data_IF_106859924872
#
_entry.id   IF_106859924872
#
_cell.length_a   1.000
_cell.length_b   1.000
_cell.length_c   1.000
_cell.angle_alpha   90.00
_cell.angle_beta   90.00
_cell.angle_gamma   90.00
#
_symmetry.space_group_name_H-M   'P 1'
#
loop_
_entity.id
_entity.type
_entity.pdbx_description
1 polymer ?
#
# COMPACT_ATOMS: atom_id res chain seq x y z
N UNK A 1 -13.39 31.73 -43.04
CA UNK A 1 -12.79 32.16 -41.33
C UNK A 1 -13.51 31.50 -40.13
N UNK A 2 -14.98 31.57 -40.30
CA UNK A 2 -15.88 31.02 -39.01
C UNK A 2 -15.73 29.94 -38.53
N UNK A 3 -15.02 28.75 -39.34
CA UNK A 3 -14.73 27.69 -39.35
C UNK A 3 -13.32 27.45 -38.50
N UNK A 4 -12.35 28.42 -38.32
CA UNK A 4 -11.32 28.34 -37.73
C UNK A 4 -11.28 28.69 -36.09
N UNK A 5 -12.46 30.20 -35.80
CA UNK A 5 -12.53 30.34 -34.64
C UNK A 5 -13.41 29.11 -33.47
N UNK A 6 -14.25 28.21 -34.54
CA UNK A 6 -14.89 27.20 -33.68
C UNK A 6 -13.65 26.09 -33.28
N UNK A 7 -12.34 25.86 -34.03
CA UNK A 7 -11.86 24.88 -33.94
C UNK A 7 -11.01 25.33 -32.37
N UNK A 8 -10.58 26.70 -32.70
CA UNK A 8 -9.76 27.57 -31.11
C UNK A 8 -10.50 27.36 -29.96
N UNK A 9 -11.85 27.68 -30.32
CA UNK A 9 -12.34 27.34 -28.95
C UNK A 9 -12.91 26.12 -28.07
N UNK A 10 -12.86 25.17 -28.95
CA UNK A 10 -12.83 23.59 -28.66
C UNK A 10 -11.50 23.37 -27.99
N UNK A 11 -10.50 23.68 -28.62
CA UNK A 11 -9.29 23.89 -28.27
C UNK A 11 -8.73 24.21 -26.83
N UNK A 12 -9.26 25.33 -26.46
CA UNK A 12 -9.07 26.16 -25.02
C UNK A 12 -9.95 25.26 -24.22
N UNK A 13 -11.16 24.77 -24.30
CA UNK A 13 -12.39 23.56 -23.45
C UNK A 13 -11.33 22.97 -23.14
N UNK A 14 -10.83 22.27 -23.88
CA UNK A 14 -10.29 20.92 -23.25
C UNK A 14 -9.10 20.90 -22.18
N UNK A 15 -8.11 22.09 -22.31
CA UNK A 15 -7.07 22.10 -21.32
C UNK A 15 -7.72 22.61 -19.92
N UNK A 16 -9.29 23.13 -19.92
CA UNK A 16 -9.71 23.80 -18.52
C UNK A 16 -10.42 21.92 -17.92
N UNK A 17 -10.49 21.39 -18.58
CA UNK A 17 -11.09 20.14 -17.83
C UNK A 17 -10.41 19.22 -16.93
N UNK A 18 -9.22 19.09 -17.57
CA UNK A 18 -7.82 18.55 -16.65
C UNK A 18 -7.56 19.50 -15.50
N UNK A 19 -8.22 18.73 -14.26
CA UNK A 19 -7.52 18.90 -13.40
C UNK A 19 -7.09 18.22 -12.79
N UNK A 20 -5.66 18.71 -12.13
CA UNK A 20 -4.56 18.26 -11.45
C UNK A 20 -5.05 17.18 -10.17
N UNK A 21 -4.87 15.79 -10.48
CA UNK A 21 -5.31 15.55 -8.65
C UNK A 21 -4.17 16.14 -8.39
N UNK A 22 -3.96 16.60 -6.34
CA UNK A 22 -3.48 17.12 -5.83
C UNK A 22 -2.49 15.72 -5.59
N UNK A 23 -0.90 16.23 -6.48
CA UNK A 23 0.35 15.37 -6.17
C UNK A 23 0.45 14.66 -4.80
N UNK A 24 -0.41 15.07 -3.69
CA UNK A 24 -0.30 14.56 -2.38
C UNK A 24 -1.68 12.99 -2.47
N UNK A 25 -2.46 13.53 -3.36
CA UNK A 25 -3.78 12.49 -3.27
C UNK A 25 -2.96 11.05 -4.06
N UNK A 26 -2.33 11.13 -5.25
CA UNK A 26 -1.84 10.53 -5.94
C UNK A 26 -0.81 9.57 -5.28
N UNK A 27 0.31 10.20 -4.39
CA UNK A 27 1.52 9.80 -3.33
C UNK A 27 0.49 8.66 -2.58
N UNK A 28 -0.20 9.20 -2.05
CA UNK A 28 -1.30 8.34 -0.96
C UNK A 28 -1.57 7.01 -1.53
N UNK A 29 -2.25 7.41 -2.56
CA UNK A 29 -2.94 6.30 -2.89
C UNK A 29 -2.28 4.97 -3.80
N UNK A 30 -1.02 5.55 -4.03
CA UNK A 30 -0.02 4.66 -4.41
C UNK A 30 0.20 3.98 -3.31
N UNK A 31 0.52 4.34 -2.16
CA UNK A 31 1.30 4.35 -1.02
C UNK A 31 0.31 2.77 -0.33
N UNK A 32 -1.34 2.97 -0.48
CA UNK A 32 -2.58 2.68 0.39
C UNK A 32 -2.02 1.12 -0.98
N UNK A 33 -2.36 1.44 -1.90
CA UNK A 33 -2.32 0.09 -2.90
C UNK A 33 -1.28 -0.78 -2.91
N UNK A 34 0.21 -0.41 -2.82
CA UNK A 34 0.89 -0.98 -2.38
C UNK A 34 1.20 -1.79 -1.27
N UNK A 35 1.10 -0.86 -0.17
CA UNK A 35 0.77 -1.86 0.96
C UNK A 35 -0.37 -2.44 0.69
N UNK A 36 -1.53 -2.58 0.43
CA UNK A 36 -2.57 -3.16 0.16
C UNK A 36 -2.05 -4.95 -0.43
N UNK A 37 -1.61 -4.74 -1.71
CA UNK A 37 -1.06 -5.59 -2.44
C UNK A 37 0.16 -6.44 -1.75
N UNK A 38 0.81 -5.79 -1.10
CA UNK A 38 2.21 -6.58 0.07
C UNK A 38 1.35 -7.85 0.95
N UNK A 39 0.91 -7.00 1.78
CA UNK A 39 0.23 -7.42 2.88
C UNK A 39 -1.24 -8.95 2.07
N UNK A 40 -1.81 -9.16 1.15
CA UNK A 40 -1.48 -10.03 0.49
C UNK A 40 -0.93 -11.26 0.14
N UNK A 41 0.08 -10.20 -0.94
CA UNK A 41 1.30 -11.50 -0.67
C UNK A 41 1.83 -11.99 0.10
N UNK A 42 1.93 -11.43 1.18
CA UNK A 42 2.27 -11.84 2.48
C UNK A 42 1.76 -12.94 3.07
N UNK A 43 0.37 -12.51 3.42
CA UNK A 43 -0.99 -13.34 3.99
C UNK A 43 -1.12 -14.64 3.07
N UNK A 44 -1.26 -14.98 1.41
CA UNK A 44 -1.51 -15.54 0.96
C UNK A 44 -0.62 -16.63 0.49
N UNK A 45 0.87 -16.84 1.52
CA UNK A 45 2.14 -17.18 1.13
C UNK A 45 1.97 -18.64 1.86
N UNK A 46 2.06 -19.51 0.65
CA UNK A 46 2.09 -21.04 1.42
C UNK A 46 3.08 -21.67 2.32
N UNK A 47 3.96 -21.18 2.47
CA UNK A 47 5.49 -21.34 3.00
C UNK A 47 5.20 -20.29 4.48
N UNK A 48 4.43 -19.37 5.29
CA UNK A 48 4.02 -18.27 5.89
C UNK A 48 4.40 -19.25 7.33
N UNK A 49 5.05 -18.52 8.52
CA UNK A 49 5.25 -19.39 9.11
C UNK A 49 4.20 -19.53 10.57
N UNK A 50 2.89 -18.91 10.15
CA UNK A 50 1.65 -18.82 11.13
C UNK A 50 0.40 -18.96 10.67
N UNK A 51 0.23 -17.73 9.98
CA UNK A 51 -1.07 -16.91 9.83
C UNK A 51 -2.25 -17.49 9.30
N UNK A 52 -2.40 -18.33 7.71
CA UNK A 52 -3.37 -19.33 7.41
C UNK A 52 -3.00 -20.63 7.19
N UNK A 53 -1.94 -20.89 7.09
CA UNK A 53 -1.04 -22.40 6.96
C UNK A 53 -2.20 -23.35 6.28
N UNK A 54 -2.27 -22.97 4.72
CA UNK A 54 -2.61 -23.83 3.80
C UNK A 54 -4.39 -23.06 3.51
N UNK A 55 -4.69 -23.46 4.80
CA UNK A 55 -6.38 -22.42 5.17
C UNK A 55 -6.92 -21.85 3.60
N UNK A 56 -8.32 -21.89 3.09
CA UNK A 56 -8.98 -20.75 2.72
C UNK A 56 -9.12 -19.67 3.46
N UNK A 57 -9.08 -18.33 2.44
CA UNK A 57 -9.00 -17.18 3.88
C UNK A 57 -9.46 -16.14 2.14
N UNK A 58 -10.66 -15.19 2.75
CA UNK A 58 -11.20 -14.27 1.71
C UNK A 58 -10.30 -12.97 2.92
N UNK A 59 -9.39 -12.39 1.82
CA UNK A 59 -8.91 -10.75 2.53
C UNK A 59 -10.04 -10.28 2.28
N UNK A 60 -10.75 -9.12 2.85
CA UNK A 60 -11.64 -7.94 2.63
C UNK A 60 -10.48 -7.05 3.38
N UNK A 61 -9.46 -6.63 2.26
CA UNK A 61 -8.30 -5.90 2.80
C UNK A 61 -9.28 -3.90 2.51
N UNK A 62 -8.38 -3.64 3.55
CA UNK A 62 -8.26 -2.78 4.76
C UNK A 62 -7.90 -1.45 4.81
N UNK A 63 -8.01 -0.01 5.13
CA UNK A 63 -7.39 1.33 4.63
C UNK A 63 -6.00 1.29 5.45
N UNK A 64 -5.39 2.20 4.86
CA UNK A 64 -4.32 2.59 5.31
C UNK A 64 -4.25 3.49 6.37
N UNK A 65 -4.29 3.45 7.75
CA UNK A 65 -4.68 4.63 8.90
C UNK A 65 -3.56 5.52 9.06
N UNK A 66 -2.17 4.83 8.84
CA UNK A 66 -1.13 6.54 8.97
C UNK A 66 -0.25 6.01 8.32
N UNK A 67 0.52 6.74 7.69
CA UNK A 67 1.99 7.08 7.41
C UNK A 67 2.80 8.14 7.87
N UNK A 68 3.96 7.83 9.02
CA UNK A 68 4.77 8.35 10.16
C UNK A 68 6.12 8.10 9.15
N UNK A 69 6.81 9.55 8.97
CA UNK A 69 8.24 9.22 9.31
C UNK A 69 9.22 9.43 10.17
N UNK A 70 10.05 8.12 10.73
CA UNK A 70 11.07 8.53 11.76
C UNK A 70 12.94 7.99 11.16
N UNK A 71 13.31 9.10 10.94
CA UNK A 71 14.60 8.92 10.54
C UNK A 71 14.40 9.04 9.40
N UNK A 72 15.43 7.76 8.83
CA UNK A 72 15.18 7.09 7.54
C UNK A 72 14.27 6.36 7.15
N UNK A 73 13.27 6.23 7.92
CA UNK A 73 12.05 5.20 7.59
C UNK A 73 10.62 5.49 7.34
N UNK A 74 10.05 5.24 6.41
CA UNK A 74 8.41 5.20 6.23
C UNK A 74 7.88 4.26 6.93
N UNK A 75 7.19 4.61 8.04
CA UNK A 75 6.32 3.43 8.55
C UNK A 75 5.11 3.49 8.20
N UNK A 76 4.23 2.52 7.43
CA UNK A 76 3.16 2.01 7.17
C UNK A 76 1.85 1.56 8.23
N UNK A 77 1.20 2.06 8.76
CA UNK A 77 -0.07 0.81 9.62
C UNK A 77 -0.99 0.85 9.13
N UNK A 78 -1.89 -0.26 8.79
CA UNK A 78 -2.96 -0.77 8.39
C UNK A 78 -3.40 -1.74 9.34
N UNK A 79 -5.22 -2.08 9.50
CA UNK A 79 -5.35 -3.58 9.34
C UNK A 79 -6.19 -4.05 7.94
N UNK A 80 -6.06 -5.44 8.49
CA UNK A 80 -6.68 -6.78 7.59
C UNK A 80 -8.17 -7.62 7.83
N UNK A 81 -9.18 -7.34 7.47
CA UNK A 81 -9.83 -8.11 7.95
C UNK A 81 -9.76 -9.23 7.11
N UNK A 82 -9.52 -10.52 7.70
CA UNK A 82 -9.27 -11.67 7.02
C UNK A 82 -10.72 -12.60 7.68
N UNK A 83 -11.16 -12.99 6.87
CA UNK A 83 -11.94 -14.42 6.70
C UNK A 83 -11.56 -15.56 6.23
N UNK A 84 -11.09 -16.75 7.78
CA UNK A 84 -10.50 -18.06 7.42
C UNK A 84 -11.24 -19.13 8.10
N UNK A 85 -11.22 -19.49 7.20
CA UNK A 85 -12.77 -20.62 7.05
C UNK A 85 -14.39 -20.48 7.57
N UNK A 86 -14.61 -20.03 8.83
CA UNK A 86 -15.65 -19.55 9.14
C UNK A 86 -15.29 -18.81 10.00
N UNK A 87 -14.02 -17.48 10.46
CA UNK A 87 -14.09 -16.67 11.68
C UNK A 87 -13.48 -15.68 10.91
N UNK A 88 -14.40 -14.00 11.36
CA UNK A 88 -13.60 -13.00 10.50
C UNK A 88 -12.31 -12.61 11.66
N UNK A 89 -11.16 -12.30 11.31
CA UNK A 89 -10.43 -11.88 12.49
C UNK A 89 -9.56 -10.68 11.44
N UNK A 90 -9.49 -10.06 12.64
CA UNK A 90 -8.93 -8.36 12.04
C UNK A 90 -7.57 -9.15 12.26
N UNK A 91 -6.59 -8.64 11.83
CA UNK A 91 -5.04 -8.29 11.92
C UNK A 91 -4.47 -6.45 11.64
N UNK A 92 -3.95 -6.20 12.37
CA UNK A 92 -3.03 -5.25 12.74
C UNK A 92 -1.55 -5.39 11.84
N UNK A 93 -1.38 -4.34 10.50
CA UNK A 93 0.10 -4.79 10.04
C UNK A 93 0.77 -3.74 10.34
N UNK A 94 2.06 -3.64 10.59
CA UNK A 94 2.97 -2.55 10.19
C UNK A 94 3.83 -3.18 8.83
N UNK A 95 4.07 -2.29 8.03
CA UNK A 95 5.11 -1.98 7.09
C UNK A 95 6.47 -1.17 7.37
N UNK A 96 7.55 -1.31 7.31
CA UNK A 96 7.92 0.10 7.16
C UNK A 96 9.18 -0.04 5.72
N UNK A 97 9.77 1.28 4.81
CA UNK A 97 10.38 1.43 4.01
C UNK A 97 11.49 2.24 4.18
N UNK A 98 12.41 2.04 3.21
CA UNK A 98 13.70 2.37 3.37
C UNK A 98 13.80 2.88 2.25
N UNK A 99 14.38 4.08 1.49
CA UNK A 99 14.77 4.07 0.38
C UNK A 99 16.25 3.77 0.37
N UNK A 100 16.30 3.32 -0.69
CA UNK A 100 18.01 2.84 -1.00
C UNK A 100 18.60 2.99 -2.51
N UNK A 101 19.20 3.92 -3.06
CA UNK A 101 19.79 4.54 -3.91
C UNK A 101 18.45 4.51 -4.69
N UNK A 102 17.58 5.48 -4.43
CA UNK A 102 16.05 5.91 -5.09
C UNK A 102 15.31 4.78 -4.81
N UNK A 103 15.17 3.90 -4.25
CA UNK A 103 13.77 2.85 -4.72
C UNK A 103 13.73 2.69 -3.20
N UNK A 104 12.24 2.71 -2.58
CA UNK A 104 11.71 1.90 -1.72
C UNK A 104 11.84 0.82 -1.45
N UNK A 105 11.85 0.33 -0.61
CA UNK A 105 12.47 -1.18 0.27
C UNK A 105 12.18 -1.46 1.27
N UNK A 106 11.47 -2.82 1.41
CA UNK A 106 10.81 -2.76 2.87
C UNK A 106 11.70 -3.70 3.89
N UNK A 107 11.80 -2.88 4.89
CA UNK A 107 13.31 -2.86 5.70
C UNK A 107 12.32 -3.98 6.76
N UNK A 108 10.90 -4.38 7.09
CA UNK A 108 10.87 -4.95 8.38
C UNK A 108 9.16 -5.06 7.71
N UNK A 109 8.32 -6.05 8.66
CA UNK A 109 7.07 -5.97 8.33
C UNK A 109 6.52 -6.91 9.74
N UNK A 110 5.70 -6.67 10.31
CA UNK A 110 5.03 -7.12 11.19
C UNK A 110 3.51 -7.20 11.37
N UNK A 111 2.91 -8.49 11.80
CA UNK A 111 1.40 -8.36 12.09
C UNK A 111 0.64 -9.11 13.18
N UNK A 112 -0.11 -8.17 13.80
CA UNK A 112 -0.87 -9.23 14.92
C UNK A 112 -2.20 -9.30 15.04
N UNK A 113 -3.12 -10.01 16.45
CA UNK A 113 -4.12 -9.81 16.31
C UNK A 113 -4.59 -8.80 17.24
N UNK A 114 -3.69 -8.00 17.74
CA UNK A 114 -4.67 -7.00 18.63
C UNK A 114 -3.46 -5.22 17.70
N UNK A 115 -4.45 -4.18 17.78
CA UNK A 115 -3.61 -2.86 17.71
C UNK A 115 -2.50 -2.56 18.45
N UNK A 116 -1.28 -1.84 18.29
CA UNK A 116 -0.25 -1.72 18.62
C UNK A 116 0.38 -0.04 18.28
N UNK A 117 0.85 0.30 19.18
CA UNK A 117 1.91 1.43 19.13
C UNK A 117 3.20 0.64 17.91
N UNK A 118 3.69 1.34 17.35
CA UNK A 118 4.96 0.90 16.71
C UNK A 118 5.73 2.05 16.36
N UNK A 119 7.11 1.56 16.85
CA UNK A 119 8.20 2.70 17.08
C UNK A 119 9.19 2.33 16.00
N UNK A 120 9.76 2.72 15.22
CA UNK A 120 11.00 2.43 14.11
C UNK A 120 12.27 1.66 14.62
N UNK A 121 12.13 2.10 16.34
CA UNK A 121 13.32 1.23 16.89
C UNK A 121 12.70 -0.43 17.10
N UNK A 122 11.63 -0.54 17.78
CA UNK A 122 11.11 -1.90 17.57
C UNK A 122 10.68 -2.66 16.32
N UNK A 123 10.96 -2.08 15.02
CA UNK A 123 10.31 -2.78 13.90
C UNK A 123 12.00 -2.73 13.43
N UNK A 124 13.33 -2.02 13.51
CA UNK A 124 14.37 -2.50 13.11
C UNK A 124 14.70 -3.68 14.06
N UNK A 125 14.09 -4.26 15.10
CA UNK A 125 14.52 -5.18 15.58
C UNK A 125 14.29 -6.92 14.87
N UNK A 126 13.65 -6.26 14.12
CA UNK A 126 12.93 -7.49 13.35
C UNK A 126 13.07 -7.36 11.83
N UNK A 127 14.16 -7.44 11.48
CA UNK A 127 14.75 -7.09 10.04
C UNK A 127 13.80 -8.58 8.94
N UNK A 128 12.99 -7.56 8.10
CA UNK A 128 12.33 -7.96 6.98
C UNK A 128 13.25 -8.84 5.74
N UNK A 129 13.42 -10.28 5.47
CA UNK A 129 13.68 -10.73 4.17
C UNK A 129 13.18 -10.95 3.19
N UNK A 130 13.30 -10.14 2.26
CA UNK A 130 12.85 -9.02 1.38
C UNK A 130 12.19 -10.89 -0.06
N UNK A 131 10.98 -11.23 0.19
CA UNK A 131 10.19 -12.17 -0.81
C UNK A 131 9.19 -11.41 -1.80
N UNK A 132 8.03 -10.50 -1.50
CA UNK A 132 7.52 -10.10 -2.48
C UNK A 132 7.69 -8.30 -2.40
N UNK A 133 8.43 -8.71 -4.29
CA UNK A 133 8.90 -7.40 -4.27
C UNK A 133 8.08 -5.49 -4.76
N UNK A 134 8.24 -5.00 -3.16
CA UNK A 134 7.55 -4.03 -3.55
C UNK A 134 6.99 -2.82 -4.74
N UNK A 135 8.09 -2.89 -5.62
CA UNK A 135 7.75 -1.90 -6.54
C UNK A 135 6.92 -2.14 -8.18
N UNK A 136 6.71 -3.58 -7.74
CA UNK A 136 5.96 -4.47 -9.16
C UNK A 136 4.51 -4.50 -8.82
N UNK A 137 3.94 -3.97 -7.84
CA UNK A 137 2.73 -4.37 -7.62
C UNK A 137 1.98 -3.09 -8.20
N UNK A 138 1.91 -2.70 -9.42
CA UNK A 138 1.54 -0.88 -9.70
C UNK A 138 -0.01 -1.82 -10.75
N UNK A 139 -1.07 -1.52 -10.04
CA UNK A 139 -2.45 -1.80 -10.96
C UNK A 139 -2.47 -1.14 -12.34
N UNK A 140 -1.89 -1.10 -12.84
CA UNK A 140 -2.89 -0.67 -14.30
C UNK A 140 -4.14 -0.24 -14.22
N UNK A 141 -4.33 0.65 -13.96
CA UNK A 141 -5.59 1.55 -14.40
C UNK A 141 -5.95 2.21 -15.33
N UNK A 142 -5.70 0.86 -16.40
CA UNK A 142 -6.26 1.48 -17.53
C UNK A 142 -7.69 1.74 -17.73
#
# INVERSE_FOLDING_TARGET
>A
MKKLIILSFIFIFTFIISKPLPADDFDFNRMEMSFKNFIKCELTRTDAFNHFNGKPFKITMVDLFDIQNESDIKILTGAVECFVVDKNETLYAAVGLKSIMGKEQIAYYTIRKKDFSILATELFKFPYKERCKWSQYWIDID
#
